data_IF_563814085052
#
_entry.id   IF_563814085052
#
_cell.length_a   1.000
_cell.length_b   1.000
_cell.length_c   1.000
_cell.angle_alpha   90.00
_cell.angle_beta   90.00
_cell.angle_gamma   90.00
#
_symmetry.space_group_name_H-M   'P 1'
#
loop_
_entity.id
_entity.type
_entity.pdbx_description
1 polymer ?
#
# COMPACT_ATOMS: atom_id res chain seq x y z
N UNK A 1 21.46 -0.84 43.64
CA UNK A 1 20.09 -1.22 43.62
C UNK A 1 19.53 0.37 42.34
N UNK A 2 19.76 1.55 42.51
CA UNK A 2 19.59 2.47 41.15
C UNK A 2 20.10 2.71 39.86
N UNK A 3 21.36 2.26 40.03
CA UNK A 3 22.23 1.70 38.93
C UNK A 3 21.68 0.80 37.73
N UNK A 4 21.00 -0.22 38.06
CA UNK A 4 20.44 -1.23 37.58
C UNK A 4 18.98 0.00 36.59
N UNK A 5 18.28 0.06 37.67
CA UNK A 5 17.08 1.07 36.86
C UNK A 5 17.58 1.97 35.63
N UNK A 6 18.45 2.75 35.78
CA UNK A 6 19.15 3.82 35.04
C UNK A 6 19.24 2.71 33.75
N UNK A 7 19.82 1.39 33.50
CA UNK A 7 19.89 1.07 32.82
C UNK A 7 19.19 0.53 31.90
N UNK A 8 18.00 -0.13 32.47
CA UNK A 8 16.77 -0.06 31.84
C UNK A 8 16.12 0.41 31.06
N UNK A 9 16.30 1.79 31.61
CA UNK A 9 15.49 3.32 31.13
C UNK A 9 16.10 3.29 30.42
N UNK A 10 17.38 3.57 29.57
CA UNK A 10 17.96 3.51 28.52
C UNK A 10 17.93 2.31 27.67
N UNK A 11 17.81 1.65 28.26
CA UNK A 11 17.55 0.18 27.25
C UNK A 11 15.95 0.12 26.60
N UNK A 12 14.85 0.56 27.41
CA UNK A 12 13.77 0.86 27.20
C UNK A 12 13.26 2.47 25.99
N UNK A 13 14.49 3.21 25.87
CA UNK A 13 14.55 4.39 25.30
C UNK A 13 15.04 4.01 23.94
N UNK A 14 15.96 2.92 23.74
CA UNK A 14 16.88 2.64 22.32
C UNK A 14 16.05 1.60 22.18
N UNK A 15 14.82 1.10 22.29
CA UNK A 15 13.66 0.30 21.89
C UNK A 15 13.69 0.32 20.17
N UNK A 16 14.19 -0.43 19.17
CA UNK A 16 14.06 0.09 18.09
C UNK A 16 12.21 0.53 17.11
N UNK A 17 12.17 1.30 16.79
CA UNK A 17 10.88 1.33 15.85
C UNK A 17 11.22 0.42 14.77
N UNK A 18 11.01 -0.44 15.01
CA UNK A 18 10.75 -1.32 13.90
C UNK A 18 9.52 -0.56 12.59
N UNK A 19 10.41 -0.11 11.12
CA UNK A 19 10.00 0.39 10.08
C UNK A 19 9.21 -0.86 9.77
N UNK A 20 7.58 -0.88 9.71
CA UNK A 20 7.21 -2.21 8.96
C UNK A 20 7.16 -1.80 7.62
N UNK A 21 8.03 -2.77 6.92
CA UNK A 21 8.18 -2.31 5.45
C UNK A 21 6.79 -3.80 5.02
N UNK A 22 6.28 -3.16 4.00
CA UNK A 22 4.92 -3.63 3.24
C UNK A 22 4.53 -2.97 1.96
N UNK A 23 4.06 -3.63 0.55
CA UNK A 23 3.84 -3.26 -0.61
C UNK A 23 2.65 -2.46 -0.10
N UNK A 24 2.20 -1.53 -1.28
CA UNK A 24 1.06 0.06 -1.18
C UNK A 24 1.02 -0.03 -2.63
N UNK A 25 -0.15 -0.63 -2.84
CA UNK A 25 -0.93 -0.02 -4.28
C UNK A 25 -1.62 1.04 -4.49
N UNK A 26 -1.78 2.06 -5.19
CA UNK A 26 -2.13 3.07 -4.79
C UNK A 26 -2.48 3.71 -6.55
N UNK A 27 -3.78 3.92 -7.06
CA UNK A 27 -4.35 3.59 -7.84
C UNK A 27 -4.37 5.37 -8.28
N UNK A 28 -4.77 5.69 -9.91
CA UNK A 28 -4.90 6.94 -10.25
C UNK A 28 -6.31 7.34 -10.32
N UNK A 29 -7.14 6.41 -10.04
CA UNK A 29 -8.80 6.72 -10.00
C UNK A 29 -8.92 4.84 -9.75
N UNK A 30 -10.16 5.03 -9.11
CA UNK A 30 -10.60 3.22 -8.83
C UNK A 30 -12.04 3.31 -9.79
N UNK A 31 -12.70 4.07 -10.09
CA UNK A 31 -13.79 3.87 -10.81
C UNK A 31 -13.45 5.21 -12.66
N UNK A 32 -14.31 4.61 -13.26
CA UNK A 32 -14.57 5.05 -14.45
C UNK A 32 -16.24 5.07 -15.05
N UNK A 33 -16.30 6.14 -15.38
CA UNK A 33 -17.82 5.92 -15.46
C UNK A 33 -17.58 6.57 -17.39
N UNK A 34 -18.50 5.47 -17.85
CA UNK A 34 -18.20 5.45 -19.68
C UNK A 34 -19.51 6.21 -20.21
N UNK A 35 -20.72 6.47 -19.28
CA UNK A 35 -21.16 7.81 -19.88
C UNK A 35 -22.72 6.99 -21.00
N UNK A 36 -23.12 7.70 -21.76
CA UNK A 36 -23.98 7.08 -22.40
C UNK A 36 -22.93 6.35 -23.74
N UNK A 37 -23.35 5.38 -24.00
CA UNK A 37 -22.32 4.24 -24.96
C UNK A 37 -23.71 4.25 -26.34
N UNK A 38 -22.86 4.32 -27.58
CA UNK A 38 -23.91 3.86 -28.83
C UNK A 38 -23.84 2.46 -29.22
N UNK A 39 -24.51 1.82 -29.50
CA UNK A 39 -24.86 0.30 -30.08
C UNK A 39 -23.42 0.48 -30.79
N UNK A 40 -23.21 -1.20 -30.55
CA UNK A 40 -21.76 -1.17 -31.00
C UNK A 40 -20.08 -0.67 -31.23
N UNK A 41 -20.38 0.43 -30.31
CA UNK A 41 -18.84 1.14 -29.84
C UNK A 41 -18.42 -0.12 -28.93
N UNK A 42 -16.83 0.07 -29.89
CA UNK A 42 -15.83 -0.69 -28.57
C UNK A 42 -15.22 0.02 -27.70
N UNK A 43 -15.33 0.41 -26.84
CA UNK A 43 -14.46 1.30 -25.69
C UNK A 43 -13.71 0.36 -24.49
N UNK A 44 -12.49 1.02 -24.00
CA UNK A 44 -11.78 0.31 -23.26
C UNK A 44 -10.78 1.45 -22.39
N UNK A 45 -11.10 1.26 -21.20
CA UNK A 45 -10.15 2.37 -20.16
C UNK A 45 -8.83 1.85 -19.46
N UNK A 46 -7.95 2.36 -19.31
CA UNK A 46 -6.94 1.56 -18.64
C UNK A 46 -6.35 2.17 -17.27
N UNK A 47 -6.73 1.32 -15.85
CA UNK A 47 -6.53 2.07 -14.83
C UNK A 47 -4.86 1.88 -14.38
N UNK A 48 -4.44 3.13 -14.24
CA UNK A 48 -2.63 3.15 -13.88
C UNK A 48 -2.96 3.10 -12.19
N UNK A 49 -1.96 2.00 -11.98
CA UNK A 49 -1.58 2.10 -10.52
C UNK A 49 0.13 2.21 -10.07
N UNK A 50 0.50 2.66 -9.26
CA UNK A 50 2.08 2.45 -8.88
C UNK A 50 2.13 1.77 -7.22
N UNK A 51 2.91 0.94 -7.22
CA UNK A 51 3.28 0.56 -5.69
C UNK A 51 4.32 1.23 -5.19
N UNK A 52 3.32 2.68 -4.32
CA UNK A 52 3.78 3.46 -3.21
C UNK A 52 4.52 2.70 -2.34
N UNK A 53 5.13 1.53 -1.67
CA UNK A 53 5.35 0.29 -0.20
C UNK A 53 6.75 0.41 -1.08
N UNK A 54 7.19 -0.15 -0.26
CA UNK A 54 8.71 -0.17 -0.11
C UNK A 54 8.99 -1.77 0.04
N UNK A 55 8.12 -2.54 -0.27
CA UNK A 55 8.38 -3.85 -1.04
C UNK A 55 7.94 -4.25 -2.04
N UNK A 56 7.95 -5.48 -3.00
CA UNK A 56 7.33 -5.73 -4.15
C UNK A 56 5.89 -6.38 -3.99
N UNK A 57 5.41 -5.52 -4.80
CA UNK A 57 4.04 -5.88 -5.04
C UNK A 57 3.45 -6.90 -5.98
N UNK A 58 3.08 -7.83 -5.70
CA UNK A 58 2.99 -9.51 -6.73
C UNK A 58 0.90 -9.29 -6.76
N UNK A 59 0.99 -9.20 -7.52
CA UNK A 59 -0.88 -9.23 -7.75
C UNK A 59 -1.37 -10.80 -8.02
N UNK A 60 -1.98 -11.53 -7.30
CA UNK A 60 -1.97 -13.31 -7.69
C UNK A 60 -3.18 -13.16 -7.93
N UNK A 61 -3.96 -12.22 -8.38
CA UNK A 61 -5.76 -12.76 -8.97
C UNK A 61 -6.10 -11.39 -9.12
N UNK A 62 -6.70 -11.16 -10.62
CA UNK A 62 -7.99 -10.60 -11.06
C UNK A 62 -9.36 -10.40 -11.01
N UNK A 63 -9.84 -10.48 -10.58
CA UNK A 63 -11.40 -10.82 -11.10
C UNK A 63 -12.35 -9.59 -11.27
N UNK A 64 -13.42 -9.67 -12.55
CA UNK A 64 -14.71 -8.84 -12.33
C UNK A 64 -15.08 -8.44 -11.22
N UNK A 65 -15.34 -7.08 -11.45
CA UNK A 65 -16.16 -6.78 -10.32
C UNK A 65 -17.59 -7.29 -10.24
#
# INVERSE_FOLDING_TARGET
MFMKKIFVLIFLLLFPATCFSQPSIVFDSESHDFGTLQPGEKIEHTFDFKNNGNEELVIERLQPG
#
